data_IF_947558868740
#
_entry.id   IF_947558868740
#
_cell.length_a   1.000
_cell.length_b   1.000
_cell.length_c   1.000
_cell.angle_alpha   90.00
_cell.angle_beta   90.00
_cell.angle_gamma   90.00
#
_symmetry.space_group_name_H-M   'P 1'
#
loop_
_entity.id
_entity.type
_entity.pdbx_description
1 polymer ?
#
# COMPACT_ATOMS: atom_id res chain seq x y z
N UNK A 1 8.27 55.97 9.60
CA UNK A 1 9.39 55.75 7.89
C UNK A 1 10.50 54.97 8.21
N UNK A 2 11.38 55.74 9.38
CA UNK A 2 12.95 55.05 9.56
C UNK A 2 12.58 53.32 10.40
N UNK A 3 11.77 54.04 11.49
CA UNK A 3 11.34 52.57 12.56
C UNK A 3 10.64 51.68 11.64
N UNK A 4 9.52 52.00 10.85
CA UNK A 4 8.74 51.34 10.26
C UNK A 4 9.69 50.69 8.91
N UNK A 5 10.63 50.53 8.63
CA UNK A 5 11.45 50.20 7.85
C UNK A 5 12.77 49.19 8.45
N UNK A 6 13.11 49.29 10.16
CA UNK A 6 14.07 48.86 10.59
C UNK A 6 13.25 47.63 11.19
N UNK A 7 11.92 47.89 11.49
CA UNK A 7 10.95 46.78 11.95
C UNK A 7 10.61 45.79 10.59
N UNK A 8 10.40 45.86 8.76
CA UNK A 8 10.05 45.34 8.31
C UNK A 8 10.76 44.55 7.58
N UNK A 9 12.65 45.03 8.14
CA UNK A 9 13.91 44.65 7.72
C UNK A 9 14.03 43.09 8.78
N UNK A 10 13.54 43.68 9.78
CA UNK A 10 13.93 42.56 11.12
C UNK A 10 12.63 41.30 10.68
N UNK A 11 11.74 41.63 10.03
CA UNK A 11 10.44 40.65 9.73
C UNK A 11 10.95 39.80 8.63
N UNK A 12 11.63 40.72 7.44
CA UNK A 12 12.58 39.92 6.26
C UNK A 12 13.39 38.90 7.08
N UNK A 13 14.15 39.44 7.56
CA UNK A 13 15.49 39.02 8.26
C UNK A 13 14.56 37.69 9.20
N UNK A 14 13.88 37.27 9.74
CA UNK A 14 13.17 36.61 10.08
C UNK A 14 12.47 34.83 9.50
N UNK A 15 12.26 35.74 8.45
CA UNK A 15 11.66 34.52 7.49
C UNK A 15 12.37 34.44 6.50
N UNK A 16 13.74 34.95 6.67
CA UNK A 16 14.97 34.24 5.56
C UNK A 16 15.31 33.08 6.42
N UNK A 17 15.41 33.85 7.74
CA UNK A 17 16.18 32.62 9.14
C UNK A 17 14.83 31.08 8.74
N UNK A 18 13.76 31.27 8.71
CA UNK A 18 12.81 30.11 8.73
C UNK A 18 12.56 29.43 7.19
N UNK A 19 12.75 30.20 6.35
CA UNK A 19 13.45 29.80 5.13
C UNK A 19 14.89 28.74 5.13
N UNK A 20 15.70 29.65 5.03
CA UNK A 20 17.20 28.23 5.66
C UNK A 20 16.77 26.99 6.48
N UNK A 21 16.18 27.00 7.73
CA UNK A 21 15.87 25.95 8.49
C UNK A 21 15.03 24.97 7.64
N UNK A 22 13.76 25.57 6.79
CA UNK A 22 13.07 24.65 5.84
C UNK A 22 13.71 23.85 5.07
N UNK A 23 15.13 24.68 4.28
CA UNK A 23 15.61 24.09 3.03
C UNK A 23 16.20 22.98 3.85
N UNK A 24 16.93 23.39 5.11
CA UNK A 24 17.61 22.28 5.90
C UNK A 24 16.87 20.97 6.15
N UNK A 25 15.65 21.24 6.73
CA UNK A 25 14.82 20.30 6.76
C UNK A 25 14.64 19.17 5.76
N UNK A 26 14.32 20.02 4.44
CA UNK A 26 14.08 19.37 3.31
C UNK A 26 15.42 18.51 3.01
N UNK A 27 16.34 19.35 2.86
CA UNK A 27 17.34 18.42 2.09
C UNK A 27 17.76 17.04 3.13
N UNK A 28 17.64 16.83 4.53
CA UNK A 28 17.35 15.72 5.23
C UNK A 28 16.42 14.68 4.83
N UNK A 29 15.00 15.39 4.50
CA UNK A 29 13.77 14.44 4.67
C UNK A 29 14.55 13.89 2.85
N UNK A 30 14.89 14.61 1.99
CA UNK A 30 15.56 13.91 0.54
C UNK A 30 16.58 12.87 1.21
N UNK A 31 17.41 13.13 1.71
CA UNK A 31 18.25 11.81 1.87
C UNK A 31 17.43 10.62 2.79
N UNK A 32 16.85 10.86 3.88
CA UNK A 32 16.37 9.99 4.36
C UNK A 32 15.40 9.35 3.48
N UNK A 33 14.48 9.68 2.59
CA UNK A 33 14.00 9.14 1.08
C UNK A 33 14.95 8.15 0.23
N UNK A 34 15.37 8.91 0.21
CA UNK A 34 16.89 8.30 -1.12
C UNK A 34 17.44 6.92 0.28
N UNK A 35 18.25 6.91 1.28
CA UNK A 35 18.19 5.73 1.46
C UNK A 35 17.43 4.59 2.02
N UNK A 36 15.79 5.25 2.29
CA UNK A 36 14.98 4.11 2.47
C UNK A 36 14.35 3.87 1.09
N UNK A 37 14.47 4.00 0.25
CA UNK A 37 14.03 4.02 -1.16
C UNK A 37 15.31 2.62 -1.97
N UNK A 38 16.58 3.02 -1.64
CA UNK A 38 17.63 1.92 -1.63
C UNK A 38 17.70 1.18 -0.80
N UNK A 39 17.04 0.61 0.40
CA UNK A 39 17.12 -0.08 0.92
C UNK A 39 16.08 -1.06 0.60
N UNK A 40 14.64 -0.56 0.33
CA UNK A 40 13.85 -0.90 -0.50
C UNK A 40 13.93 -2.08 -1.88
N UNK A 41 14.51 -1.21 -2.59
CA UNK A 41 15.05 -1.66 -3.47
C UNK A 41 16.65 -2.95 -3.27
N UNK A 42 17.18 -2.99 -2.36
CA UNK A 42 17.48 -3.91 -2.02
C UNK A 42 17.43 -5.35 -1.88
N UNK A 43 15.99 -4.70 -0.53
CA UNK A 43 15.54 -5.89 -0.22
C UNK A 43 14.99 -7.17 -1.25
N UNK A 44 14.41 -6.22 -2.60
CA UNK A 44 13.80 -6.81 -3.80
C UNK A 44 15.13 -7.52 -4.90
N UNK A 45 16.14 -6.94 -4.71
CA UNK A 45 17.20 -7.49 -5.97
C UNK A 45 17.91 -8.55 -4.83
N UNK A 46 17.98 -8.68 -3.59
CA UNK A 46 18.32 -10.08 -2.80
C UNK A 46 17.08 -11.70 -3.43
N UNK A 47 16.37 -11.69 -4.23
CA UNK A 47 15.61 -12.26 -4.55
C UNK A 47 15.70 -13.18 -5.55
N UNK A 48 17.00 -12.89 -6.27
CA UNK A 48 17.05 -13.15 -7.81
C UNK A 48 18.46 -14.69 -7.80
N UNK A 49 18.35 -14.76 -6.81
CA UNK A 49 19.63 -16.29 -7.43
C UNK A 49 18.76 -17.76 -7.10
N UNK A 50 17.68 -18.18 -7.62
CA UNK A 50 17.40 -19.45 -7.44
C UNK A 50 15.38 -19.28 -7.37
N UNK A 51 15.50 -20.06 -8.61
CA UNK A 51 14.57 -20.60 -9.38
C UNK A 51 13.43 -21.86 -8.72
N UNK A 52 12.38 -20.41 -7.67
CA UNK A 52 11.01 -21.37 -7.44
C UNK A 52 10.88 -20.20 -6.66
N UNK A 53 9.75 -19.52 -6.86
CA UNK A 53 8.87 -18.00 -6.76
C UNK A 53 7.66 -18.20 -5.49
N UNK A 54 8.77 -18.49 -4.39
CA UNK A 54 8.36 -17.97 -3.45
C UNK A 54 8.22 -16.41 -2.61
N UNK A 55 8.26 -15.83 -3.15
CA UNK A 55 8.04 -13.81 -2.80
C UNK A 55 7.06 -13.53 -2.60
N UNK A 56 5.59 -14.07 -2.47
CA UNK A 56 4.49 -13.58 -2.67
C UNK A 56 3.78 -13.83 -1.09
N UNK A 57 4.50 -14.08 -0.04
CA UNK A 57 4.45 -14.13 0.98
C UNK A 57 3.93 -13.10 1.85
N UNK A 58 3.60 -11.96 1.63
CA UNK A 58 3.01 -10.98 2.65
C UNK A 58 1.34 -10.81 2.27
N UNK A 59 0.88 -10.77 3.03
CA UNK A 59 -0.95 -10.32 2.31
C UNK A 59 -0.89 -9.12 1.48
N UNK A 60 0.12 -7.68 1.80
CA UNK A 60 -0.14 -6.83 0.97
C UNK A 60 0.62 -6.72 -0.57
N UNK A 61 0.76 -8.13 -0.59
CA UNK A 61 1.07 -7.87 -2.20
C UNK A 61 0.39 -8.35 -3.20
N UNK A 62 -0.69 -8.75 -2.37
CA UNK A 62 -2.40 -9.48 -3.13
C UNK A 62 -3.29 -8.47 -2.87
N UNK A 63 -3.57 -7.01 -1.79
CA UNK A 63 -4.36 -6.57 -1.82
C UNK A 63 -4.80 -5.88 -2.99
N UNK A 64 -4.91 -6.45 -4.34
CA UNK A 64 -4.65 -5.67 -5.66
C UNK A 64 -6.12 -5.73 -6.21
N UNK A 65 -6.68 -5.03 -6.94
CA UNK A 65 -7.84 -4.88 -7.87
C UNK A 65 -7.40 -5.49 -8.81
N UNK A 66 -6.36 -5.42 -9.49
CA UNK A 66 -5.77 -5.22 -11.15
C UNK A 66 -5.60 -6.45 -11.60
N UNK A 67 -5.96 -7.88 -11.07
CA UNK A 67 -6.16 -9.03 -11.75
C UNK A 67 -7.00 -9.71 -12.82
N UNK A 68 -6.99 -10.38 -13.68
CA UNK A 68 -7.82 -10.21 -14.64
C UNK A 68 -9.44 -10.78 -14.28
N UNK A 69 -9.17 -11.42 -12.88
CA UNK A 69 -10.73 -11.64 -12.51
C UNK A 69 -11.24 -10.54 -11.84
N UNK A 70 -10.71 -9.47 -11.17
CA UNK A 70 -11.21 -8.43 -10.42
C UNK A 70 -12.51 -7.96 -10.70
N UNK A 71 -12.98 -7.81 -11.67
CA UNK A 71 -14.13 -7.04 -12.39
C UNK A 71 -15.26 -8.00 -12.08
N UNK A 72 -14.92 -9.52 -12.63
CA UNK A 72 -16.00 -10.40 -11.93
C UNK A 72 -16.06 -10.87 -10.26
N UNK A 73 -14.51 -10.98 -9.40
CA UNK A 73 -15.04 -10.50 -8.27
C UNK A 73 -15.53 -9.63 -7.56
N UNK A 74 -15.69 -8.32 -8.05
CA UNK A 74 -16.33 -7.40 -7.40
C UNK A 74 -17.87 -7.15 -7.97
N UNK A 75 -17.96 -7.59 -8.89
CA UNK A 75 -19.43 -8.06 -9.99
C UNK A 75 -20.28 -8.75 -8.76
N UNK A 76 -19.61 -10.14 -8.60
CA UNK A 76 -20.32 -11.17 -7.66
C UNK A 76 -20.70 -10.35 -6.39
N UNK A 77 -19.34 -10.01 -5.46
CA UNK A 77 -19.46 -9.69 -4.74
C UNK A 77 -20.59 -8.51 -4.33
N UNK A 78 -21.07 -7.29 -5.58
CA UNK A 78 -22.11 -6.58 -4.56
C UNK A 78 -23.22 -6.95 -5.28
N UNK A 79 -23.20 -7.61 -6.28
CA UNK A 79 -24.75 -8.19 -7.23
C UNK A 79 -25.49 -9.89 -6.73
N UNK A 80 -24.46 -10.79 -6.37
CA UNK A 80 -25.23 -11.51 -5.83
C UNK A 80 -24.61 -11.44 -4.44
N UNK A 81 -23.75 -11.49 -3.35
CA UNK A 81 -23.72 -11.42 -2.19
C UNK A 81 -23.83 -10.09 -1.53
N UNK A 82 -24.24 -9.25 -2.24
CA UNK A 82 -25.38 -7.81 -1.68
C UNK A 82 -23.89 -6.87 -0.47
N UNK A 83 -22.86 -7.28 -0.99
CA UNK A 83 -21.68 -6.86 0.06
C UNK A 83 -21.02 -5.68 -0.81
N UNK A 84 -20.97 -4.50 -0.16
CA UNK A 84 -20.15 -3.14 -0.68
C UNK A 84 -18.49 -3.44 -0.89
N UNK A 85 -18.17 -3.71 0.11
CA UNK A 85 -16.52 -3.89 0.45
C UNK A 85 -15.49 -5.31 0.82
N UNK A 86 -15.14 -5.67 0.36
CA UNK A 86 -14.24 -6.81 1.47
C UNK A 86 -13.40 -6.64 2.67
N UNK A 87 -13.64 -6.91 3.91
CA UNK A 87 -13.25 -7.23 5.26
C UNK A 87 -11.34 -7.62 4.68
N UNK A 88 -10.64 -6.68 5.89
CA UNK A 88 -9.07 -7.01 5.75
C UNK A 88 -9.35 -9.24 5.85
N UNK A 89 -7.90 -8.87 5.11
CA UNK A 89 -7.67 -10.33 4.50
C UNK A 89 -8.54 -11.06 3.23
N UNK A 90 -9.61 -10.65 3.04
CA UNK A 90 -10.74 -11.33 2.28
C UNK A 90 -10.00 -10.92 0.78
N UNK A 91 -9.85 -9.47 0.21
CA UNK A 91 -9.51 -9.77 -1.08
C UNK A 91 -8.31 -10.44 -1.29
N UNK A 92 -7.35 -10.09 -0.92
CA UNK A 92 -6.16 -11.01 -0.49
C UNK A 92 -5.99 -12.61 -0.01
N UNK A 93 -7.32 -13.22 0.48
CA UNK A 93 -7.30 -14.36 0.35
C UNK A 93 -8.25 -14.71 -1.35
N UNK A 94 -8.79 -14.24 -1.71
CA UNK A 94 -9.58 -14.43 -2.88
C UNK A 94 -8.83 -14.76 -3.99
N UNK A 95 -7.57 -13.82 -4.05
CA UNK A 95 -6.97 -13.55 -5.00
C UNK A 95 -5.93 -14.69 -5.37
N UNK A 96 -5.35 -15.13 -3.84
CA UNK A 96 -4.84 -16.21 -3.92
C UNK A 96 -5.05 -17.60 -4.16
N UNK A 97 -6.68 -17.73 -4.43
CA UNK A 97 -7.34 -18.90 -4.56
C UNK A 97 -7.02 -18.80 -6.05
N UNK A 98 -7.87 -17.46 -6.41
CA UNK A 98 -7.95 -17.09 -7.85
C UNK A 98 -6.74 -17.63 -8.64
N UNK A 99 -5.73 -17.39 -8.67
CA UNK A 99 -4.36 -17.38 -8.92
C UNK A 99 -3.85 -19.15 -8.90
N UNK A 100 -4.48 -19.98 -7.94
CA UNK A 100 -4.50 -21.30 -8.11
C UNK A 100 -3.15 -21.84 -7.10
N UNK A 101 -3.31 -20.92 -6.01
CA UNK A 101 -1.83 -21.18 -5.54
C UNK A 101 -2.66 -21.51 -3.59
N UNK A 102 -2.14 -22.14 -2.81
CA UNK A 102 -2.90 -22.40 -1.76
C UNK A 102 -2.42 -21.49 -0.69
N UNK A 103 -4.12 -21.42 0.16
CA UNK A 103 -3.98 -20.28 1.12
C UNK A 103 -4.81 -20.60 2.17
N UNK A 104 -4.16 -20.82 3.78
CA UNK A 104 -4.40 -20.90 5.33
C UNK A 104 -4.86 -19.97 5.67
N UNK A 105 -6.53 -19.36 5.89
CA UNK A 105 -6.81 -18.30 6.32
C UNK A 105 -7.21 -18.25 7.55
N UNK A 106 -6.88 -17.48 8.75
CA UNK A 106 -6.92 -17.40 10.25
C UNK A 106 -7.73 -16.57 10.04
N UNK A 107 -9.32 -16.24 10.43
CA UNK A 107 -9.77 -14.87 10.70
C UNK A 107 -10.99 -15.32 12.32
N UNK A 108 -11.58 -14.48 12.89
CA UNK A 108 -12.40 -15.12 14.02
C UNK A 108 -13.17 -15.35 13.57
N UNK A 109 -14.63 -16.17 14.30
CA UNK A 109 -15.39 -16.43 14.00
C UNK A 109 -16.56 -14.91 13.66
N UNK A 110 -17.27 -14.92 12.76
CA UNK A 110 -18.35 -13.93 12.07
C UNK A 110 -17.44 -13.06 11.29
N UNK A 111 -15.66 -13.38 10.77
CA UNK A 111 -15.22 -12.86 10.06
C UNK A 111 -15.47 -12.71 8.91
N UNK A 112 -15.77 -13.75 8.07
CA UNK A 112 -16.50 -13.79 6.70
C UNK A 112 -15.47 -14.61 6.41
N UNK A 113 -15.19 -15.27 6.92
CA UNK A 113 -13.88 -16.65 6.01
C UNK A 113 -14.63 -17.22 5.08
N UNK A 114 -16.36 -18.09 5.02
CA UNK A 114 -17.13 -18.09 3.78
C UNK A 114 -16.70 -17.79 2.84
N UNK A 115 -16.95 -15.85 2.26
CA UNK A 115 -16.76 -15.32 1.67
C UNK A 115 -15.55 -15.66 0.64
N UNK A 116 -14.50 -16.18 1.00
CA UNK A 116 -13.26 -16.22 0.63
C UNK A 116 -12.86 -17.51 -0.31
N UNK A 117 -13.62 -18.58 -0.24
CA UNK A 117 -14.49 -19.58 -1.22
C UNK A 117 -15.37 -19.71 -1.76
N UNK A 118 -16.44 -18.90 -1.11
CA UNK A 118 -17.96 -19.09 -1.77
C UNK A 118 -17.74 -18.17 -3.37
N UNK A 119 -17.09 -17.06 -2.90
CA UNK A 119 -16.57 -16.12 -4.35
C UNK A 119 -16.05 -17.14 -5.12
N UNK A 120 -14.94 -17.09 -4.89
CA UNK A 120 -14.08 -18.32 -6.32
C UNK A 120 -14.99 -18.89 -6.72
N UNK A 121 -15.94 -19.83 -6.16
CA UNK A 121 -16.61 -20.61 -6.61
C UNK A 121 -17.33 -20.64 -7.62
N UNK A 122 -18.11 -19.50 -7.54
CA UNK A 122 -18.41 -18.58 -8.95
C UNK A 122 -18.17 -17.77 -10.13
N UNK A 123 -16.73 -17.70 -9.66
CA UNK A 123 -15.71 -16.96 -10.32
C UNK A 123 -14.88 -17.45 -11.23
N UNK A 124 -15.07 -18.81 -11.09
CA UNK A 124 -14.08 -19.82 -11.56
C UNK A 124 -14.94 -20.43 -12.49
N UNK A 125 -14.83 -20.60 -13.89
CA UNK A 125 -15.67 -21.61 -14.93
C UNK A 125 -14.65 -22.32 -15.19
#
# INVERSE_FOLDING_TARGET
LSEELDSVTSELHAVDIQIQELLERQQELIQKKNVLTKRIKLCLEDSDAGESSECDSSPASWNKEDFPWSGKVKDVLQNVFKLQKFRPLQLETINVTMSGKEVFLVMPTGGGKSLCYQLPALCSD
#
